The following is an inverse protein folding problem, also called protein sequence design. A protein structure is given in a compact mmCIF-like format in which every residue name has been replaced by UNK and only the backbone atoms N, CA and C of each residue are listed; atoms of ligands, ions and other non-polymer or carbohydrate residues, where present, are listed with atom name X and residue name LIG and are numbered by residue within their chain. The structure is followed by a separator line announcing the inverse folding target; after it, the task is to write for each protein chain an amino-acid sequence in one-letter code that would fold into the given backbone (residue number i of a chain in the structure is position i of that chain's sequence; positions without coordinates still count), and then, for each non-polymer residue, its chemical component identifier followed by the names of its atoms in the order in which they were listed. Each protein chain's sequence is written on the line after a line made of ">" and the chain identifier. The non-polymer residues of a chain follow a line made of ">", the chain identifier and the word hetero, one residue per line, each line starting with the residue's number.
data_IF_751542209430
#
_entry.id   IF_751542209430
#
_cell.length_a   1.000
_cell.length_b   1.000
_cell.length_c   1.000
_cell.angle_alpha   90.00
_cell.angle_beta   90.00
_cell.angle_gamma   90.00
#
_symmetry.space_group_name_H-M   'P 1'
#
loop_
_entity.id
_entity.type
_entity.pdbx_description
1 polymer ?
#
# COMPACT_ATOMS: atom_id res chain seq x y z
N UNK A 1 40.66 5.17 -3.16
CA UNK A 1 39.98 4.02 -2.70
C UNK A 1 38.51 4.53 -2.15
N UNK A 2 38.09 5.33 -2.82
CA UNK A 2 36.69 5.32 -2.99
C UNK A 2 36.06 4.48 -4.45
N UNK A 3 37.11 4.64 -5.12
CA UNK A 3 37.27 3.42 -6.17
C UNK A 3 36.41 2.53 -6.46
N UNK A 4 36.19 1.41 -5.51
CA UNK A 4 36.47 0.33 -5.80
C UNK A 4 34.91 0.07 -4.54
N UNK A 5 35.32 0.23 -3.32
CA UNK A 5 33.98 0.27 -2.53
C UNK A 5 32.41 1.01 -2.64
N UNK A 6 32.27 2.33 -3.41
CA UNK A 6 31.43 2.66 -3.54
C UNK A 6 30.44 2.18 -4.54
N UNK A 7 31.23 1.52 -5.75
CA UNK A 7 30.77 0.96 -6.71
C UNK A 7 29.87 -0.26 -6.75
N UNK A 8 30.96 -1.24 -6.18
CA UNK A 8 29.99 -2.32 -5.63
C UNK A 8 28.58 -2.61 -5.33
N UNK A 9 28.34 -1.53 -4.95
CA UNK A 9 27.02 -1.11 -3.88
C UNK A 9 26.43 -0.48 -4.75
N UNK A 10 26.64 0.32 -6.10
CA UNK A 10 25.97 0.48 -7.10
C UNK A 10 25.74 -0.67 -8.02
N UNK A 11 25.96 -1.52 -7.52
CA UNK A 11 25.67 -2.55 -8.43
C UNK A 11 24.38 -3.28 -7.87
N UNK A 12 24.39 -3.05 -6.38
CA UNK A 12 23.53 -3.72 -5.76
C UNK A 12 22.08 -2.58 -5.99
N UNK A 13 21.75 -1.79 -6.72
CA UNK A 13 20.97 -0.98 -6.98
C UNK A 13 19.40 -1.78 -7.17
N UNK A 14 19.77 -3.06 -7.99
CA UNK A 14 18.83 -3.59 -8.07
C UNK A 14 18.02 -4.41 -7.26
N UNK A 15 18.52 -4.56 -6.44
CA UNK A 15 17.87 -5.05 -5.15
C UNK A 15 16.87 -4.25 -4.54
N UNK A 16 16.62 -2.95 -4.47
CA UNK A 16 15.95 -1.72 -4.21
C UNK A 16 15.07 -1.61 -5.26
N UNK A 17 14.99 -2.86 -6.44
CA UNK A 17 13.88 -2.30 -7.47
C UNK A 17 13.92 -0.73 -8.09
N UNK A 18 15.18 -0.66 -7.90
CA UNK A 18 15.36 1.41 -8.79
C UNK A 18 15.37 0.96 -10.06
N UNK A 19 15.06 2.33 -11.15
CA UNK A 19 15.45 2.11 -11.93
C UNK A 19 16.88 1.76 -12.98
N UNK A 20 17.50 0.96 -13.18
CA UNK A 20 18.89 0.95 -12.71
C UNK A 20 19.47 1.74 -14.24
N UNK A 21 19.18 1.72 -15.16
CA UNK A 21 19.21 2.55 -16.45
C UNK A 21 19.10 4.11 -15.94
N UNK A 22 17.98 5.06 -15.11
CA UNK A 22 18.18 6.10 -14.94
C UNK A 22 19.74 7.01 -14.64
N UNK A 23 20.42 5.71 -13.69
CA UNK A 23 21.89 6.55 -13.17
C UNK A 23 22.81 6.28 -14.00
N UNK A 24 22.84 5.45 -15.31
CA UNK A 24 23.73 4.85 -16.48
C UNK A 24 25.48 4.56 -15.90
N UNK A 25 24.88 4.03 -15.03
CA UNK A 25 26.76 3.93 -13.85
C UNK A 25 27.50 2.87 -15.28
N UNK A 26 26.59 2.10 -15.50
CA UNK A 26 27.63 0.69 -16.73
C UNK A 26 28.14 1.87 -18.05
N UNK A 27 27.76 2.48 -18.19
CA UNK A 27 28.04 3.58 -19.40
C UNK A 27 29.46 5.05 -18.26
N UNK A 28 29.35 4.81 -17.74
CA UNK A 28 30.12 6.18 -16.78
C UNK A 28 31.59 4.83 -16.18
N UNK A 29 31.31 3.65 -15.94
CA UNK A 29 32.30 2.67 -15.70
C UNK A 29 33.22 2.53 -16.85
N UNK A 30 32.55 2.30 -18.08
CA UNK A 30 33.09 2.02 -19.01
C UNK A 30 33.85 3.10 -19.65
N UNK A 31 32.86 3.85 -19.92
CA UNK A 31 34.16 5.55 -19.53
C UNK A 31 35.49 5.64 -18.55
N UNK A 32 35.20 5.40 -17.75
CA UNK A 32 36.17 5.45 -16.63
C UNK A 32 37.73 4.68 -16.73
N UNK A 33 37.18 3.46 -17.45
CA UNK A 33 38.16 2.51 -17.86
C UNK A 33 38.76 2.60 -19.25
N UNK A 34 38.50 3.45 -19.79
CA UNK A 34 39.12 4.21 -21.21
C UNK A 34 40.00 5.57 -20.78
N UNK A 35 39.85 6.27 -19.67
CA UNK A 35 39.90 7.45 -19.42
C UNK A 35 41.20 7.46 -19.38
N UNK A 36 42.08 7.95 -19.82
CA UNK A 36 43.89 8.48 -19.35
C UNK A 36 43.94 9.80 -18.88
N UNK A 37 43.03 10.64 -19.05
CA UNK A 37 42.90 12.44 -18.50
C UNK A 37 42.86 12.54 -17.01
N UNK A 38 43.56 13.18 -16.37
CA UNK A 38 42.81 13.93 -15.29
C UNK A 38 41.80 14.80 -15.63
N UNK A 39 41.52 15.72 -16.62
CA UNK A 39 40.47 16.42 -17.23
C UNK A 39 39.46 14.98 -17.32
N UNK A 40 39.45 14.38 -18.27
CA UNK A 40 38.04 13.44 -17.99
C UNK A 40 37.87 12.36 -16.82
N UNK A 41 39.16 11.91 -16.35
CA UNK A 41 38.72 11.94 -14.93
C UNK A 41 37.73 12.92 -13.73
N UNK A 42 38.05 13.65 -13.80
CA UNK A 42 37.73 14.56 -12.91
C UNK A 42 35.98 15.00 -13.53
N UNK A 43 35.63 15.52 -14.50
CA UNK A 43 34.50 15.29 -15.39
C UNK A 43 33.75 14.06 -14.99
N UNK A 44 34.08 13.06 -15.17
CA UNK A 44 33.79 11.62 -14.77
C UNK A 44 33.49 11.51 -13.11
N UNK A 45 34.21 12.20 -12.22
CA UNK A 45 33.72 12.01 -10.94
C UNK A 45 32.51 12.89 -10.60
N UNK A 46 32.55 14.44 -11.35
CA UNK A 46 30.93 14.91 -11.39
C UNK A 46 30.21 14.32 -11.90
N UNK A 47 30.22 13.59 -13.00
CA UNK A 47 28.97 12.50 -12.93
C UNK A 47 28.69 11.48 -12.50
N UNK A 48 29.67 10.86 -11.68
CA UNK A 48 29.54 10.06 -10.78
C UNK A 48 28.80 10.43 -9.44
N UNK A 49 28.60 11.52 -8.72
CA UNK A 49 28.38 12.59 -8.26
C UNK A 49 26.52 12.40 -8.67
N UNK A 50 26.63 13.09 -9.22
CA UNK A 50 25.02 13.50 -10.00
C UNK A 50 24.57 12.07 -9.94
N UNK A 51 24.99 10.84 -10.45
CA UNK A 51 24.32 9.87 -10.29
C UNK A 51 23.96 9.23 -8.57
N UNK A 52 24.93 9.58 -8.09
CA UNK A 52 25.10 9.24 -6.50
C UNK A 52 23.95 10.02 -6.13
N UNK A 53 23.88 11.50 -6.41
CA UNK A 53 22.76 12.28 -5.75
C UNK A 53 21.10 11.69 -5.84
N UNK A 54 20.94 11.59 -7.53
CA UNK A 54 19.78 11.13 -7.84
C UNK A 54 19.25 9.43 -7.44
N UNK A 55 20.11 8.45 -7.27
CA UNK A 55 19.97 7.51 -6.67
C UNK A 55 20.20 7.55 -5.02
N UNK A 56 20.04 8.43 -4.39
CA UNK A 56 19.73 8.86 -2.89
C UNK A 56 18.86 9.14 -2.59
N UNK A 57 18.52 10.21 -3.17
CA UNK A 57 17.19 10.81 -3.50
C UNK A 57 16.32 10.01 -3.63
N UNK A 58 16.03 9.12 -4.94
CA UNK A 58 15.60 7.94 -5.41
C UNK A 58 15.45 6.61 -4.42
N UNK A 59 16.12 6.58 -3.51
CA UNK A 59 16.30 5.32 -2.64
C UNK A 59 15.78 6.13 -1.14
N UNK A 60 15.17 7.38 -1.04
CA UNK A 60 14.99 7.66 0.14
C UNK A 60 13.67 8.49 0.32
N UNK A 61 13.35 8.42 -1.20
CA UNK A 61 11.93 9.24 -1.28
C UNK A 61 11.25 8.73 -2.32
N UNK A 62 11.77 7.58 -2.81
CA UNK A 62 11.11 6.99 -4.09
C UNK A 62 11.14 7.85 -5.63
N UNK A 63 10.77 6.81 -6.74
CA UNK A 63 11.12 7.61 -7.74
C UNK A 63 10.11 8.35 -8.45
N UNK A 64 8.56 8.20 -7.67
CA UNK A 64 7.25 8.80 -8.30
C UNK A 64 6.81 9.30 -6.97
N UNK A 65 6.05 10.99 -7.82
CA UNK A 65 5.30 11.33 -6.90
C UNK A 65 4.02 11.06 -6.11
N UNK A 66 3.78 10.88 -5.50
CA UNK A 66 2.59 9.83 -5.17
C UNK A 66 1.14 11.01 -5.09
N UNK A 67 1.25 12.28 -5.27
CA UNK A 67 -0.47 12.55 -5.49
C UNK A 67 -0.44 12.63 -7.85
N UNK A 68 0.77 12.34 -7.87
CA UNK A 68 0.92 12.43 -9.58
C UNK A 68 0.08 10.97 -9.81
N UNK A 69 0.69 9.97 -9.15
CA UNK A 69 0.50 8.96 -9.32
C UNK A 69 -1.86 8.62 -9.15
N UNK A 70 -1.78 8.90 -8.59
CA UNK A 70 -3.42 8.88 -7.65
C UNK A 70 -3.69 10.04 -6.83
N UNK A 71 -4.52 11.08 -7.33
CA UNK A 71 -4.71 12.17 -5.97
C UNK A 71 -5.16 11.50 -4.75
N UNK A 72 -5.75 10.46 -4.53
CA UNK A 72 -6.29 9.84 -3.22
C UNK A 72 -5.24 9.52 -2.31
N UNK A 73 -3.92 9.36 -3.06
CA UNK A 73 -2.61 9.30 -2.25
C UNK A 73 -1.93 10.79 -1.50
N UNK A 74 -2.20 10.96 -0.67
CA UNK A 74 -1.68 12.67 0.54
C UNK A 74 -0.51 11.81 1.04
N UNK A 75 0.51 12.26 0.24
CA UNK A 75 1.67 11.42 1.34
C UNK A 75 2.52 12.65 0.95
N UNK A 76 3.44 13.33 2.03
CA UNK A 76 4.07 14.49 2.34
C UNK A 76 5.59 13.82 2.02
N UNK A 77 6.71 13.84 0.69
CA UNK A 77 7.91 13.63 0.49
C UNK A 77 8.44 14.86 1.06
N UNK A 78 9.56 14.53 2.09
CA UNK A 78 10.54 15.42 2.87
C UNK A 78 11.99 15.38 1.41
N UNK A 79 12.07 16.38 0.05
CA UNK A 79 13.30 16.24 0.05
C UNK A 79 14.15 16.83 0.92
N UNK A 80 15.17 16.18 0.44
CA UNK A 80 16.30 16.94 0.91
C UNK A 80 17.19 17.55 -0.35
N UNK A 81 18.08 18.40 -0.24
CA UNK A 81 19.03 18.66 -0.99
C UNK A 81 20.06 17.97 -1.23
N UNK A 82 20.41 17.95 -2.60
CA UNK A 82 21.95 17.47 -2.81
C UNK A 82 23.45 17.70 -2.14
N UNK A 83 22.97 18.73 -1.53
CA UNK A 83 24.30 18.87 -0.37
C UNK A 83 24.01 18.09 0.95
N UNK A 84 22.88 17.64 1.05
CA UNK A 84 22.32 16.44 2.36
C UNK A 84 22.90 15.38 2.02
N UNK A 85 22.95 14.38 0.65
CA UNK A 85 23.38 13.32 -0.03
C UNK A 85 25.11 13.58 0.21
N UNK A 86 25.58 14.50 -0.27
CA UNK A 86 27.11 14.49 -0.85
C UNK A 86 27.83 14.46 0.80
N UNK A 87 27.48 15.22 1.72
CA UNK A 87 27.52 15.66 2.51
C UNK A 87 27.69 14.41 3.75
N UNK A 88 26.72 13.82 4.07
CA UNK A 88 26.23 12.34 4.52
C UNK A 88 27.51 11.23 3.43
N UNK A 89 27.68 11.36 2.52
CA UNK A 89 28.77 10.32 1.48
C UNK A 89 29.83 11.07 2.17
N UNK A 90 30.26 11.65 2.56
CA UNK A 90 31.72 12.00 2.72
C UNK A 90 32.37 12.37 4.03
N UNK A 91 30.89 12.77 4.85
CA UNK A 91 31.35 12.45 6.33
C UNK A 91 31.28 11.19 7.19
N UNK A 92 30.66 9.57 6.07
CA UNK A 92 30.64 8.87 7.21
C UNK A 92 31.28 7.50 6.19
N UNK A 93 31.19 6.25 6.80
CA UNK A 93 31.71 5.27 5.93
C UNK A 93 30.55 5.20 4.69
N UNK A 94 31.42 5.21 3.52
CA UNK A 94 29.99 5.15 2.46
C UNK A 94 29.09 3.91 2.46
N UNK A 95 29.40 2.78 2.90
CA UNK A 95 28.42 1.47 3.08
C UNK A 95 27.77 1.39 3.95
N UNK A 96 27.99 2.01 5.27
CA UNK A 96 26.94 2.33 6.39
C UNK A 96 25.92 3.79 5.82
N UNK A 97 26.46 4.35 5.45
CA UNK A 97 25.81 5.68 4.62
C UNK A 97 24.84 4.89 3.93
N UNK A 98 25.13 4.16 2.45
CA UNK A 98 24.43 3.69 1.48
C UNK A 98 23.15 2.63 2.32
N UNK A 99 23.29 2.06 3.43
CA UNK A 99 22.47 1.23 3.88
C UNK A 99 21.46 2.06 4.88
N UNK A 100 21.77 3.25 5.16
CA UNK A 100 21.15 4.40 6.05
C UNK A 100 19.58 5.04 5.14
N UNK A 101 20.11 4.69 3.82
CA UNK A 101 19.46 5.79 2.77
C UNK A 101 17.61 5.55 2.49
N UNK A 102 17.61 4.05 2.50
CA UNK A 102 15.91 3.40 2.40
C UNK A 102 15.86 3.41 3.77
N UNK A 103 14.28 2.88 3.33
CA UNK A 103 13.53 2.93 4.59
C UNK A 103 14.49 1.62 5.37
N UNK A 104 13.99 2.19 6.87
CA UNK A 104 14.64 0.93 8.02
C UNK A 104 13.47 -0.28 8.53
N UNK A 105 12.03 0.43 7.94
CA UNK A 105 10.72 -0.97 8.17
C UNK A 105 11.50 -2.35 8.47
N UNK A 106 10.86 -3.34 9.15
CA UNK A 106 11.28 -4.76 9.14
C UNK A 106 10.24 -5.09 7.56
N UNK A 107 9.13 -4.86 7.18
CA UNK A 107 8.65 -4.41 6.09
C UNK A 107 9.52 -4.45 4.82
N UNK A 108 9.91 -3.10 4.29
CA UNK A 108 11.12 -2.78 3.29
C UNK A 108 12.24 -4.19 3.46
N UNK A 109 12.65 -4.50 4.82
CA UNK A 109 13.94 -5.42 4.39
C UNK A 109 12.93 -6.73 4.17
N UNK A 110 12.06 -7.26 4.33
CA UNK A 110 11.30 -8.71 4.09
C UNK A 110 11.02 -8.28 2.41
N UNK A 111 10.52 -7.19 1.57
CA UNK A 111 10.11 -7.14 0.35
C UNK A 111 11.52 -7.26 0.05
N UNK A 112 12.43 -6.99 0.44
CA UNK A 112 13.62 -6.36 -0.28
C UNK A 112 14.34 -8.20 -0.73
N UNK A 113 14.05 -8.97 0.62
CA UNK A 113 14.23 -10.24 0.34
C UNK A 113 13.63 -11.37 -0.37
N UNK A 114 12.39 -10.80 -0.97
CA UNK A 114 11.17 -11.54 -1.95
C UNK A 114 11.98 -11.50 -3.41
N UNK A 115 11.99 -9.84 -3.29
CA UNK A 115 12.51 -8.97 -4.53
C UNK A 115 14.04 -10.31 -5.32
N UNK A 116 14.80 -10.51 -4.23
CA UNK A 116 15.79 -11.52 -4.40
C UNK A 116 15.67 -12.51 -4.77
N UNK A 117 14.41 -13.48 -4.35
CA UNK A 117 14.27 -14.64 -4.36
C UNK A 117 13.26 -14.91 -5.96
N UNK A 118 12.66 -13.97 -6.16
CA UNK A 118 12.23 -13.68 -7.31
C UNK A 118 12.60 -13.28 -8.23
N UNK A 119 13.95 -12.96 -8.41
CA UNK A 119 14.57 -12.15 -9.48
C UNK A 119 15.75 -13.37 -9.86
N UNK A 120 15.87 -14.05 -8.89
CA UNK A 120 16.59 -15.75 -8.53
C UNK A 120 15.56 -16.63 -9.74
N UNK A 121 14.81 -16.97 -9.33
CA UNK A 121 13.38 -17.82 -9.99
C UNK A 121 13.05 -17.20 -11.10
N UNK A 122 13.16 -16.09 -11.76
CA UNK A 122 12.83 -15.42 -13.43
C UNK A 122 14.50 -15.68 -13.99
N UNK A 123 15.59 -15.67 -13.56
CA UNK A 123 17.00 -15.70 -13.72
C UNK A 123 16.59 -17.18 -14.29
N UNK A 124 16.16 -18.52 -13.77
CA UNK A 124 16.02 -19.87 -13.96
C UNK A 124 14.79 -20.21 -14.81
N UNK A 125 14.37 -19.31 -15.33
CA UNK A 125 12.81 -19.35 -16.23
C UNK A 125 11.69 -19.52 -15.96
N UNK A 126 11.63 -18.64 -14.92
CA UNK A 126 9.72 -18.73 -13.74
C UNK A 126 9.51 -19.74 -13.17
N UNK A 127 8.16 -19.47 -13.19
CA UNK A 127 7.54 -20.93 -12.65
C UNK A 127 6.30 -21.15 -14.30
N UNK A 128 6.29 -22.32 -14.47
CA UNK A 128 5.71 -23.34 -15.40
C UNK A 128 4.22 -23.10 -14.69
N UNK A 129 3.37 -22.56 -16.10
CA UNK A 129 1.75 -22.58 -16.47
C UNK A 129 0.99 -23.81 -15.85
N UNK A 130 0.13 -23.56 -15.02
CA UNK A 130 -0.72 -24.89 -14.72
C UNK A 130 -1.97 -24.68 -15.71
N UNK A 131 -2.05 -25.48 -16.47
CA UNK A 131 -2.87 -25.95 -17.14
C UNK A 131 -4.01 -27.13 -16.85
N UNK A 132 -4.93 -26.34 -15.74
CA UNK A 132 -6.16 -27.80 -15.61
C UNK A 132 -7.33 -26.50 -15.80
N UNK A 133 -8.37 -27.36 -16.40
CA UNK A 133 -9.65 -27.30 -16.23
C UNK A 133 -10.48 -27.74 -15.43
N UNK A 134 -9.53 -28.86 -14.52
CA UNK A 134 -10.63 -29.76 -13.24
C UNK A 134 -10.31 -28.85 -12.16
N UNK A 135 -11.69 -28.83 -11.21
CA UNK A 135 -11.85 -28.88 -9.67
C UNK A 135 -10.89 -30.16 -9.07
N UNK A 136 -10.01 -29.33 -8.49
CA UNK A 136 -9.02 -30.80 -7.30
C UNK A 136 -9.02 -30.44 -5.64
N UNK A 137 -9.39 -31.84 -5.59
CA UNK A 137 -10.05 -31.38 -3.70
C UNK A 137 -9.32 -32.83 -3.14
N UNK A 138 -9.21 -32.63 -1.93
CA UNK A 138 -8.74 -33.64 -0.96
C UNK A 138 -9.33 -35.17 -1.39
N UNK A 139 -8.19 -36.35 -1.81
CA UNK A 139 -8.80 -37.22 -2.31
C UNK A 139 -8.48 -37.68 -3.72
N UNK A 140 -8.50 -36.19 -4.65
CA UNK A 140 -8.24 -36.53 -5.89
C UNK A 140 -6.56 -36.90 -6.33
N UNK A 141 -6.28 -37.45 -7.81
CA UNK A 141 -5.20 -37.86 -7.88
C UNK A 141 -4.99 -37.05 -9.50
N UNK A 142 -3.99 -37.77 -10.11
CA UNK A 142 -3.23 -37.14 -10.92
C UNK A 142 -2.23 -36.19 -11.02
N UNK A 143 -1.82 -35.92 -12.91
CA UNK A 143 -0.66 -34.87 -12.91
C UNK A 143 -0.76 -33.64 -12.39
N UNK A 144 -2.81 -32.98 -12.31
CA UNK A 144 -2.63 -31.73 -12.29
C UNK A 144 -2.12 -31.68 -10.45
N UNK A 145 -2.60 -33.33 -9.77
CA UNK A 145 -2.31 -32.39 -8.22
C UNK A 145 -0.65 -32.66 -7.96
N UNK A 146 0.13 -33.38 -9.56
CA UNK A 146 1.54 -33.03 -9.21
C UNK A 146 1.90 -31.74 -9.39
N UNK A 147 1.31 -30.79 -10.72
CA UNK A 147 1.55 -29.73 -11.21
C UNK A 147 1.36 -28.56 -9.87
N UNK A 148 0.37 -28.75 -9.20
CA UNK A 148 -0.41 -27.99 -8.14
C UNK A 148 0.74 -28.22 -6.57
N UNK A 149 1.28 -29.47 -6.51
CA UNK A 149 2.05 -29.61 -5.39
C UNK A 149 3.24 -29.15 -5.90
N UNK A 150 4.26 -29.20 -6.72
CA UNK A 150 5.41 -28.69 -7.59
C UNK A 150 5.66 -27.10 -7.34
N UNK A 151 4.43 -26.61 -7.53
CA UNK A 151 3.55 -25.10 -7.41
C UNK A 151 4.11 -24.44 -6.95
N UNK A 152 3.11 -25.07 -5.35
CA UNK A 152 3.37 -24.46 -4.15
C UNK A 152 4.53 -25.25 -3.25
N UNK A 153 5.47 -26.32 -3.77
CA UNK A 153 6.67 -26.38 -3.19
C UNK A 153 7.81 -25.10 -3.82
N UNK A 154 7.47 -25.12 -5.52
CA UNK A 154 8.53 -23.81 -5.67
C UNK A 154 8.26 -22.34 -4.73
N UNK A 155 6.83 -22.23 -4.34
CA UNK A 155 6.73 -21.26 -3.60
C UNK A 155 6.77 -21.06 -2.00
N UNK A 156 7.36 -22.13 -1.57
CA UNK A 156 7.80 -22.26 -0.13
C UNK A 156 6.62 -22.76 0.54
N UNK A 157 5.29 -23.44 0.20
CA UNK A 157 4.08 -23.46 0.95
C UNK A 157 4.39 -25.17 1.73
N UNK A 158 5.08 -25.88 1.17
CA UNK A 158 5.47 -27.65 1.32
C UNK A 158 6.71 -27.80 0.89
N UNK A 159 6.78 -29.22 1.82
CA UNK A 159 8.22 -29.99 0.74
C UNK A 159 8.02 -30.04 -0.33
N UNK A 160 9.10 -30.75 -1.04
CA UNK A 160 9.06 -31.45 -2.19
C UNK A 160 8.56 -32.88 -1.58
N UNK A 161 7.81 -33.00 -2.75
CA UNK A 161 6.88 -34.53 -2.94
C UNK A 161 6.93 -35.80 -4.11
N UNK A 162 7.19 -36.41 -4.03
CA UNK A 162 6.11 -36.98 -5.57
C UNK A 162 5.06 -38.08 -5.72
N UNK A 163 4.45 -37.49 -4.84
CA UNK A 163 2.80 -37.69 -4.32
C UNK A 163 1.90 -37.26 -5.45
N UNK A 164 1.10 -38.35 -5.89
CA UNK A 164 -0.02 -37.95 -7.13
C UNK A 164 -1.15 -38.14 -6.57
N UNK A 165 -1.30 -37.77 -5.00
CA UNK A 165 -2.38 -37.67 -3.96
C UNK A 165 -2.62 -36.62 -3.63
N UNK A 166 -3.87 -35.88 -3.54
CA UNK A 166 -4.71 -34.71 -3.30
C UNK A 166 -4.37 -35.07 -1.55
N UNK A 167 -3.46 -35.21 -0.70
CA UNK A 167 -3.37 -35.66 0.88
C UNK A 167 -3.24 -34.34 1.53
N UNK A 168 -3.94 -34.51 2.94
CA UNK A 168 -3.58 -34.12 3.98
C UNK A 168 -2.78 -32.70 3.93
N UNK A 169 -1.53 -33.16 3.66
CA UNK A 169 -0.50 -32.03 3.69
C UNK A 169 -0.44 -31.41 2.01
N UNK A 170 -1.20 -31.59 1.30
CA UNK A 170 -1.15 -30.32 0.03
C UNK A 170 -2.80 -29.49 0.14
N UNK A 171 -3.60 -30.43 1.03
CA UNK A 171 -4.61 -29.52 1.46
C UNK A 171 -4.31 -28.77 2.09
N UNK A 172 -3.38 -28.89 3.79
CA UNK A 172 -2.90 -27.68 4.39
C UNK A 172 -1.84 -26.34 3.50
N UNK A 173 -1.52 -26.58 2.69
CA UNK A 173 -0.40 -25.79 1.85
C UNK A 173 -1.79 -24.83 0.94
N UNK A 174 -2.65 -25.56 0.25
CA UNK A 174 -3.46 -25.47 -0.49
C UNK A 174 -4.23 -23.79 0.55
N UNK A 175 -5.02 -24.84 1.49
CA UNK A 175 -5.67 -23.56 2.32
C UNK A 175 -3.96 -21.96 2.86
N UNK A 176 -3.03 -22.64 3.24
CA UNK A 176 -2.15 -21.77 3.75
C UNK A 176 -2.16 -20.54 2.83
N UNK A 177 -1.90 -21.27 1.26
CA UNK A 177 -1.70 -20.17 0.39
C UNK A 177 -2.74 -19.69 -0.41
N UNK A 178 -4.30 -19.73 -0.16
CA UNK A 178 -5.71 -19.19 -0.23
C UNK A 178 -5.47 -17.96 0.63
N UNK A 179 -5.42 -18.33 1.99
CA UNK A 179 -5.53 -17.18 2.54
C UNK A 179 -4.29 -16.10 3.12
N UNK A 180 -2.80 -16.37 2.52
CA UNK A 180 -1.94 -15.37 2.01
C UNK A 180 -2.10 -14.95 1.11
N UNK A 181 -3.38 -15.24 -0.25
CA UNK A 181 -3.65 -14.35 -1.01
C UNK A 181 -4.56 -13.94 -1.37
N UNK A 182 -5.67 -14.20 -0.13
CA UNK A 182 -6.74 -13.15 0.10
C UNK A 182 -8.11 -14.26 -0.40
N UNK A 183 -7.55 -15.27 -1.02
CA UNK A 183 -8.52 -16.05 -1.21
C UNK A 183 -9.34 -16.75 -0.09
N UNK A 184 -10.74 -17.26 -0.11
CA UNK A 184 -11.06 -18.24 0.73
C UNK A 184 -10.33 -19.54 0.94
N UNK A 185 -9.66 -19.77 2.04
CA UNK A 185 -9.26 -20.81 2.39
C UNK A 185 -9.90 -22.10 2.54
N UNK A 186 -10.88 -22.68 1.68
CA UNK A 186 -11.79 -23.97 1.77
C UNK A 186 -10.78 -25.00 1.20
N UNK A 187 -9.89 -25.15 0.46
CA UNK A 187 -8.77 -26.25 0.40
C UNK A 187 -9.21 -27.01 -1.29
N UNK A 188 -10.05 -26.13 -1.57
CA UNK A 188 -10.50 -26.49 -3.61
C UNK A 188 -9.60 -25.80 -4.72
N UNK A 189 -8.73 -26.34 -5.09
CA UNK A 189 -8.43 -25.68 -5.97
C UNK A 189 -9.14 -25.57 -7.35
N UNK A 190 -9.83 -24.75 -7.28
CA UNK A 190 -10.93 -24.14 -8.65
C UNK A 190 -10.42 -22.78 -9.17
N UNK A 191 -10.91 -22.03 -10.15
CA UNK A 191 -10.66 -21.50 -11.18
C UNK A 191 -9.62 -20.22 -10.18
N UNK A 192 -10.83 -20.13 -9.59
CA UNK A 192 -9.78 -18.63 -8.61
C UNK A 192 -8.53 -19.08 -8.17
N UNK A 193 -8.11 -20.07 -7.79
CA UNK A 193 -7.09 -20.69 -6.99
C UNK A 193 -6.21 -20.86 -8.15
N UNK A 194 -6.53 -21.15 -9.35
CA UNK A 194 -5.19 -21.51 -10.67
C UNK A 194 -5.24 -20.47 -11.27
N UNK A 195 -6.18 -19.34 -11.39
CA UNK A 195 -5.67 -17.90 -11.52
C UNK A 195 -4.98 -17.25 -10.82
N UNK A 196 -5.03 -17.50 -9.88
CA UNK A 196 -4.26 -16.82 -8.45
C UNK A 196 -2.38 -17.74 -8.34
N UNK A 197 -2.74 -18.97 -8.43
CA UNK A 197 -1.30 -20.02 -8.87
C UNK A 197 -0.29 -19.51 -10.15
N UNK A 198 -1.15 -19.27 -10.98
CA UNK A 198 -0.77 -18.71 -12.58
C UNK A 198 -0.30 -17.21 -12.48
N UNK A 199 -0.20 -16.71 -11.43
CA UNK A 199 0.37 -15.13 -11.65
C UNK A 199 1.77 -15.42 -11.71
N UNK A 200 2.79 -14.81 -12.77
CA UNK A 200 3.98 -15.04 -12.88
C UNK A 200 4.98 -14.28 -11.92
N UNK A 201 6.16 -15.55 -11.83
CA UNK A 201 7.21 -14.40 -11.14
C UNK A 201 7.65 -13.39 -11.23
N UNK A 202 7.31 -12.81 -12.75
CA UNK A 202 7.51 -11.83 -13.09
C UNK A 202 6.50 -10.21 -12.36
N UNK A 203 5.55 -10.75 -12.44
CA UNK A 203 4.02 -10.02 -12.32
C UNK A 203 4.05 -9.82 -10.36
N UNK A 204 4.63 -10.75 -9.60
CA UNK A 204 5.00 -10.95 -8.44
C UNK A 204 5.67 -9.74 -8.15
N UNK A 205 6.71 -9.93 -9.11
CA UNK A 205 8.38 -9.45 -8.95
C UNK A 205 7.78 -7.65 -9.17
N UNK A 206 7.20 -7.25 -10.12
CA UNK A 206 6.53 -5.95 -10.41
C UNK A 206 5.55 -5.55 -8.85
N UNK A 207 4.70 -6.25 -8.68
CA UNK A 207 4.19 -5.88 -7.45
C UNK A 207 5.18 -5.95 -6.28
N UNK A 208 6.37 -6.06 -5.95
CA UNK A 208 6.94 -5.92 -4.87
C UNK A 208 7.88 -4.77 -5.73
N UNK A 209 8.37 -4.50 -6.61
CA UNK A 209 8.56 -3.03 -7.01
C UNK A 209 7.50 -2.32 -6.36
N UNK A 210 6.24 -2.02 -6.90
CA UNK A 210 5.33 -1.32 -6.56
C UNK A 210 5.58 -0.86 -4.86
N UNK A 211 5.46 -1.92 -4.02
CA UNK A 211 5.29 -1.85 -2.80
C UNK A 211 6.58 -1.63 -2.29
N UNK A 212 7.84 -1.24 -2.62
CA UNK A 212 9.09 -0.90 -1.87
C UNK A 212 9.09 0.08 -2.95
N UNK A 213 8.57 0.73 -3.56
CA UNK A 213 8.23 2.35 -3.89
C UNK A 213 7.44 2.97 -2.78
N UNK A 214 6.14 2.15 -2.56
CA UNK A 214 5.39 2.99 -1.60
C UNK A 214 5.92 3.05 -0.09
N UNK A 215 7.16 2.16 0.12
CA UNK A 215 7.20 2.34 1.52
C UNK A 215 8.40 3.25 1.51
N UNK A 216 8.72 3.77 0.50
CA UNK A 216 9.68 5.05 0.55
C UNK A 216 9.07 5.84 0.99
N UNK A 217 7.54 6.26 0.77
CA UNK A 217 6.10 6.97 1.05
C UNK A 217 6.46 7.58 2.32
N UNK A 218 6.33 6.53 3.51
CA UNK A 218 5.93 6.18 4.52
C UNK A 218 7.23 7.26 5.45
N UNK A 219 6.38 7.74 6.31
CA UNK A 219 7.43 8.41 7.30
C UNK A 219 8.53 7.51 7.87
N UNK A 220 9.67 7.54 8.38
CA UNK A 220 11.02 6.58 8.72
C UNK A 220 10.99 6.80 10.37
N UNK A 221 9.46 6.64 10.88
CA UNK A 221 8.92 6.89 12.13
C UNK A 221 7.47 6.74 12.90
N UNK A 222 7.18 5.55 12.21
CA UNK A 222 5.38 5.67 12.83
C UNK A 222 5.30 5.82 14.46
N UNK A 223 6.16 6.20 15.27
CA UNK A 223 6.25 5.94 16.82
C UNK A 223 6.35 4.62 17.03
N UNK A 224 6.24 4.10 18.27
CA UNK A 224 6.19 3.33 19.35
C UNK A 224 4.71 2.76 19.57
N UNK A 225 3.78 3.32 19.51
CA UNK A 225 2.55 3.47 19.20
C UNK A 225 1.94 4.17 17.77
N UNK A 226 1.23 3.62 17.17
CA UNK A 226 0.63 3.96 15.83
C UNK A 226 -0.44 3.13 15.54
N UNK A 227 -1.77 3.44 15.13
CA UNK A 227 -2.76 2.88 14.24
C UNK A 227 -2.29 2.73 12.74
N UNK A 228 -2.49 1.76 12.47
CA UNK A 228 -2.43 1.05 11.03
C UNK A 228 -3.56 0.84 10.31
N UNK A 229 -3.85 1.66 8.99
CA UNK A 229 -4.96 0.72 8.43
C UNK A 229 -5.37 0.60 7.14
N UNK A 230 -4.89 -0.69 7.04
CA UNK A 230 -4.70 -1.13 5.44
C UNK A 230 -6.49 -1.49 4.63
N UNK A 231 -6.23 -0.79 3.61
CA UNK A 231 -7.84 -0.01 2.72
C UNK A 231 -7.65 -1.57 2.52
N UNK A 232 -6.54 -1.75 1.63
CA UNK A 232 -6.95 -3.10 0.84
C UNK A 232 -7.25 -4.16 1.84
N UNK A 233 -7.19 -4.55 2.63
CA UNK A 233 -7.39 -5.45 3.99
C UNK A 233 -8.86 -5.33 4.55
N UNK A 234 -8.84 -4.00 4.33
CA UNK A 234 -10.26 -3.70 5.05
C UNK A 234 -9.98 -4.05 7.01
N UNK A 235 -9.04 -3.78 7.41
CA UNK A 235 -8.71 -4.05 8.66
C UNK A 235 -8.02 -2.62 9.13
N UNK A 236 -8.40 -2.13 10.57
CA UNK A 236 -6.82 -1.17 11.35
C UNK A 236 -6.47 -2.64 12.86
N UNK A 237 -5.39 -2.04 12.70
CA UNK A 237 -4.34 -2.41 13.89
C UNK A 237 -4.13 -1.44 14.44
N UNK A 238 -3.68 -1.62 16.04
CA UNK A 238 -3.02 -0.49 17.04
C UNK A 238 -1.82 -1.52 16.96
N UNK A 239 -0.64 -0.92 17.23
CA UNK A 239 0.69 -1.71 17.28
C UNK A 239 1.54 -0.86 18.08
N UNK A 240 1.99 -0.91 18.90
CA UNK A 240 2.95 -0.87 20.38
C UNK A 240 3.94 -1.76 20.35
N UNK A 241 5.43 -1.35 19.86
CA UNK A 241 6.30 -1.79 20.07
C UNK A 241 6.34 -3.16 18.95
N UNK A 242 6.43 -2.46 17.77
CA UNK A 242 5.98 -3.54 16.49
C UNK A 242 4.98 -4.74 17.05
N UNK A 243 4.24 -4.93 18.25
CA UNK A 243 3.33 -6.12 18.30
C UNK A 243 1.60 -5.42 18.21
N UNK A 244 1.15 -6.30 17.43
CA UNK A 244 -0.26 -5.93 17.35
C UNK A 244 -1.21 -6.08 18.79
N UNK A 245 -1.83 -4.92 19.08
CA UNK A 245 -2.20 -5.09 20.36
C UNK A 245 -3.88 -5.36 20.45
N UNK A 246 -4.11 -4.49 19.46
CA UNK A 246 -5.68 -4.56 18.88
C UNK A 246 -6.05 -5.02 17.06
N UNK A 247 -6.94 -5.49 16.83
CA UNK A 247 -7.27 -5.61 15.28
C UNK A 247 -8.74 -5.53 15.30
N UNK A 248 -9.31 -4.39 14.34
CA UNK A 248 -10.60 -5.07 14.14
C UNK A 248 -11.00 -4.87 12.52
N UNK A 249 -12.07 -5.09 11.73
CA UNK A 249 -12.34 -4.71 10.49
C UNK A 249 -13.11 -3.20 10.40
N UNK A 250 -12.89 -3.00 9.12
CA UNK A 250 -12.93 -1.40 9.00
C UNK A 250 -14.17 -1.46 7.95
N UNK A 251 -14.62 -0.22 7.61
CA UNK A 251 -15.51 0.44 6.63
C UNK A 251 -14.99 1.50 5.78
N UNK A 252 -14.94 1.08 4.89
CA UNK A 252 -13.99 1.86 3.64
C UNK A 252 -14.97 3.22 2.81
N UNK A 253 -14.35 3.68 2.47
CA UNK A 253 -15.00 4.60 1.04
C UNK A 253 -15.07 3.56 -0.29
N UNK A 254 -16.42 3.64 -0.54
CA UNK A 254 -16.44 3.16 -1.83
C UNK A 254 -15.65 2.81 -3.40
N UNK A 255 -15.19 2.19 -3.87
CA UNK A 255 -14.19 2.97 -5.20
C UNK A 255 -14.68 3.35 -6.53
N UNK A 256 -15.24 4.40 -6.05
CA UNK A 256 -16.12 5.47 -7.12
C UNK A 256 -15.30 6.73 -6.41
N UNK A 257 -15.10 7.65 -7.60
CA UNK A 257 -14.55 9.03 -7.76
C UNK A 257 -14.76 10.29 -6.40
N UNK A 258 -14.40 10.50 -6.00
CA UNK A 258 -14.58 11.70 -4.84
C UNK A 258 -15.63 10.50 -3.61
N UNK A 259 -15.34 9.45 -3.42
CA UNK A 259 -15.89 8.41 -2.33
C UNK A 259 -14.90 7.64 -1.68
N UNK A 260 -13.75 7.66 -2.15
CA UNK A 260 -12.45 6.91 -2.06
C UNK A 260 -11.89 7.02 -0.45
N UNK A 261 -11.75 6.18 0.01
CA UNK A 261 -10.99 6.55 1.84
C UNK A 261 -9.63 7.20 0.84
N UNK A 262 -9.02 8.44 1.59
CA UNK A 262 -7.83 8.53 1.45
C UNK A 262 -6.66 7.97 1.91
N UNK A 263 -5.70 7.87 1.29
CA UNK A 263 -3.98 7.06 1.72
C UNK A 263 -3.39 8.22 2.33
N UNK A 264 -2.95 8.47 3.75
CA UNK A 264 -2.41 9.58 4.61
C UNK A 264 -1.85 9.11 5.63
N UNK A 265 -0.39 9.88 6.32
CA UNK A 265 -0.28 9.73 7.73
C UNK A 265 -0.36 10.74 8.18
N UNK A 266 -0.93 11.07 9.93
CA UNK A 266 -1.07 11.95 10.06
C UNK A 266 -1.05 10.95 12.04
N UNK A 267 -1.37 12.64 12.43
CA UNK A 267 -1.08 12.90 14.24
C UNK A 267 -2.34 12.87 14.24
N UNK A 268 -3.23 12.14 15.12
CA UNK A 268 -4.31 12.01 16.28
C UNK A 268 -4.32 12.96 16.76
N UNK A 269 -5.22 14.31 16.68
CA UNK A 269 -4.89 15.17 17.60
C UNK A 269 -5.96 15.47 18.85
N UNK A 270 -7.11 14.96 18.84
CA UNK A 270 -8.64 14.69 19.51
C UNK A 270 -8.93 13.58 19.19
N UNK A 271 -10.03 13.23 20.71
CA UNK A 271 -11.33 12.03 20.06
C UNK A 271 -12.41 13.58 20.58
N UNK A 272 -13.65 13.40 20.38
CA UNK A 272 -15.20 13.49 19.88
C UNK A 272 -15.72 12.95 20.68
N UNK A 273 -16.24 12.44 22.24
CA UNK A 273 -16.94 11.09 22.42
C UNK A 273 -18.17 11.84 22.47
N UNK A 274 -19.34 10.92 22.23
CA UNK A 274 -20.85 11.07 21.69
C UNK A 274 -21.01 11.98 20.44
N UNK A 275 -20.15 11.90 19.07
CA UNK A 275 -20.21 13.11 18.28
C UNK A 275 -22.07 13.32 17.79
N UNK A 276 -22.14 14.59 17.28
CA UNK A 276 -23.48 14.75 16.67
C UNK A 276 -22.49 14.76 15.27
N UNK A 277 -22.97 14.54 14.63
CA UNK A 277 -22.84 14.46 12.80
C UNK A 277 -23.67 15.66 12.08
N UNK A 278 -23.05 16.67 11.75
CA UNK A 278 -23.17 17.02 10.83
C UNK A 278 -22.95 16.90 9.52
N UNK A 279 -24.67 16.88 8.55
CA UNK A 279 -24.51 15.86 7.60
C UNK A 279 -24.19 16.54 6.49
N UNK A 280 -23.03 16.57 5.46
CA UNK A 280 -23.19 17.39 4.66
C UNK A 280 -23.84 17.81 3.31
N UNK A 281 -23.99 18.92 2.88
CA UNK A 281 -25.05 19.64 2.23
C UNK A 281 -24.99 18.64 0.99
N UNK A 282 -24.06 18.24 0.66
CA UNK A 282 -24.29 17.27 -0.85
C UNK A 282 -25.10 15.77 -0.32
N UNK A 283 -24.77 15.58 0.61
CA UNK A 283 -25.69 14.31 1.11
C UNK A 283 -27.12 14.46 1.87
N UNK A 284 -27.47 15.82 2.52
CA UNK A 284 -28.56 16.29 2.76
C UNK A 284 -29.45 16.77 1.26
N UNK A 285 -28.77 17.01 0.41
CA UNK A 285 -29.50 17.58 -0.55
C UNK A 285 -29.80 16.50 -1.68
N UNK A 286 -28.80 15.61 -2.09
CA UNK A 286 -28.31 14.76 -2.91
C UNK A 286 -29.48 13.40 -2.66
N UNK A 287 -29.37 13.07 -1.62
CA UNK A 287 -29.57 11.39 -0.93
C UNK A 287 -30.73 11.79 0.51
N UNK A 288 -30.91 12.79 1.35
CA UNK A 288 -31.87 12.70 2.43
C UNK A 288 -33.07 13.68 2.09
N UNK A 289 -32.99 14.78 1.18
CA UNK A 289 -33.80 15.81 0.41
C UNK A 289 -34.85 15.15 -0.12
N UNK A 290 -34.38 13.89 -1.47
CA UNK A 290 -35.40 13.07 -2.02
C UNK A 290 -36.00 12.57 -1.43
N UNK A 291 -35.51 11.79 -0.51
CA UNK A 291 -36.69 11.04 0.59
C UNK A 291 -37.63 11.27 1.36
N UNK A 292 -36.94 12.68 2.08
CA UNK A 292 -38.29 13.28 2.72
C UNK A 292 -39.55 14.33 2.13
N UNK A 293 -38.87 14.51 0.81
CA UNK A 293 -39.92 15.10 -0.28
C UNK A 293 -40.92 13.74 -0.50
N UNK A 294 -40.63 12.46 -0.60
CA UNK A 294 -41.73 11.76 -0.72
C UNK A 294 -42.39 11.38 0.60
N UNK A 295 -42.07 11.22 1.85
CA UNK A 295 -42.28 11.21 2.95
C UNK A 295 -41.67 11.68 3.88
N UNK A 296 -42.37 12.76 4.48
CA UNK A 296 -41.94 13.72 5.12
C UNK A 296 -41.21 13.33 6.86
N UNK A 297 -41.70 12.12 7.15
CA UNK A 297 -41.29 11.11 8.45
C UNK A 297 -40.42 10.56 8.52
N UNK A 298 -40.03 10.40 6.99
CA UNK A 298 -38.97 9.28 6.94
C UNK A 298 -37.48 9.78 7.53
N UNK A 299 -36.60 8.94 7.44
CA UNK A 299 -35.40 9.28 8.36
C UNK A 299 -35.61 10.09 9.67
N UNK A 300 -36.25 9.31 10.72
CA UNK A 300 -36.56 10.11 12.15
C UNK A 300 -35.23 10.29 12.99
N UNK A 301 -34.46 9.61 12.75
CA UNK A 301 -32.96 10.06 13.57
C UNK A 301 -32.53 11.83 12.94
N UNK A 302 -32.90 12.01 12.05
CA UNK A 302 -32.62 13.66 11.79
C UNK A 302 -32.79 14.58 12.19
N UNK A 303 -32.45 15.51 12.87
CA UNK A 303 -32.75 16.91 13.19
C UNK A 303 -32.56 17.87 11.96
N UNK A 304 -33.51 18.92 11.94
CA UNK A 304 -33.29 20.13 11.14
C UNK A 304 -32.85 21.19 12.00
N UNK A 305 -32.11 21.90 11.48
CA UNK A 305 -31.93 23.34 12.24
C UNK A 305 -32.21 24.87 10.79
N UNK A 306 -32.28 25.74 11.27
CA UNK A 306 -32.65 26.66 10.74
C UNK A 306 -31.10 27.62 10.98
N UNK A 307 -30.87 28.27 10.29
CA UNK A 307 -29.81 29.47 9.80
C UNK A 307 -28.80 30.19 11.29
N UNK A 308 -30.06 29.79 12.09
CA UNK A 308 -29.68 30.78 13.67
C UNK A 308 -29.23 29.20 14.83
N UNK A 309 -29.61 28.47 14.02
CA UNK A 309 -29.16 27.49 15.01
C UNK A 309 -29.96 26.81 16.16
N UNK A 310 -31.37 27.06 15.48
CA UNK A 310 -32.79 26.86 16.23
C UNK A 310 -33.54 25.50 15.92
N UNK A 311 -33.52 24.41 16.59
CA UNK A 311 -34.38 23.26 16.10
C UNK A 311 -35.91 23.77 15.20
N UNK A 312 -35.75 22.87 14.13
CA UNK A 312 -37.26 23.38 13.39
C UNK A 312 -37.97 22.13 13.53
N UNK A 313 -39.05 22.52 13.94
CA UNK A 313 -40.20 21.40 13.63
C UNK A 313 -40.51 21.23 12.10
N UNK A 314 -40.38 19.60 11.87
CA UNK A 314 -40.31 19.13 10.26
C UNK A 314 -42.20 19.16 10.19
N UNK A 315 -42.77 18.93 10.63
CA UNK A 315 -43.98 18.87 10.61
C UNK A 315 -44.75 20.72 9.60
N UNK A 316 -43.66 21.81 10.41
CA UNK A 316 -43.80 23.21 9.79
C UNK A 316 -43.11 23.43 8.45
N UNK A 317 -42.86 22.41 7.99
CA UNK A 317 -41.82 22.62 6.91
C UNK A 317 -42.40 21.93 5.44
N UNK A 318 -42.55 22.59 4.36
CA UNK A 318 -42.75 22.05 2.96
C UNK A 318 -41.79 21.67 2.54
N UNK A 319 -41.58 20.30 2.22
CA UNK A 319 -40.45 19.58 2.16
C UNK A 319 -40.13 19.40 -0.19
N UNK A 320 -41.61 20.20 -0.21
CA UNK A 320 -41.95 20.04 -2.00
C UNK A 320 -41.44 21.18 -2.77
N UNK A 321 -41.10 22.25 -1.90
CA UNK A 321 -40.62 23.60 -2.22
C UNK A 321 -38.84 23.68 -2.34
N UNK A 322 -38.52 22.83 -1.54
CA UNK A 322 -36.82 22.70 -0.88
C UNK A 322 -36.29 22.09 -2.44
N UNK A 323 -34.86 22.25 -2.77
CA UNK A 323 -34.16 22.12 -3.81
C UNK A 323 -32.80 21.83 -3.85
N UNK A 324 -32.27 21.51 -4.62
CA UNK A 324 -30.94 21.71 -4.70
C UNK A 324 -30.24 22.96 -4.65
N UNK A 325 -30.62 23.97 -5.25
CA UNK A 325 -30.33 25.27 -4.86
C UNK A 325 -31.21 26.50 -3.88
N UNK A 326 -32.07 25.98 -3.14
CA UNK A 326 -32.83 26.30 -1.92
C UNK A 326 -33.03 25.10 -0.90
N UNK A 327 -32.18 25.43 -0.10
CA UNK A 327 -32.23 24.19 1.27
C UNK A 327 -31.49 25.00 2.37
N UNK A 328 -32.17 25.56 3.00
CA UNK A 328 -32.26 26.70 3.98
C UNK A 328 -31.46 25.92 5.31
N UNK A 329 -31.65 24.72 5.53
CA UNK A 329 -31.34 24.20 6.85
C UNK A 329 -30.29 23.24 6.59
N UNK A 330 -29.65 23.12 8.17
CA UNK A 330 -28.39 22.50 8.98
C UNK A 330 -29.34 20.91 9.06
N UNK A 331 -28.79 19.74 8.53
CA UNK A 331 -29.30 18.34 9.32
C UNK A 331 -28.09 17.71 10.31
N UNK A 332 -28.41 17.04 11.29
CA UNK A 332 -27.59 17.07 12.12
C UNK A 332 -28.39 15.36 12.67
N UNK A 333 -27.60 14.49 13.12
CA UNK A 333 -27.78 13.53 13.87
C UNK A 333 -27.56 13.50 15.00
N UNK A 334 -28.22 13.60 16.01
CA UNK A 334 -27.45 13.97 17.13
C UNK A 334 -27.00 12.66 17.87
N UNK A 335 -26.21 12.80 18.89
CA UNK A 335 -25.20 11.28 19.57
C UNK A 335 -27.02 10.46 20.23
N UNK A 336 -26.37 9.34 19.55
CA UNK A 336 -26.75 7.69 19.83
C UNK A 336 -26.19 6.82 19.43
N UNK A 337 -26.72 5.67 20.09
CA UNK A 337 -25.72 4.05 19.66
C UNK A 337 -26.08 4.03 18.06
N UNK A 338 -26.98 4.57 17.31
CA UNK A 338 -27.27 4.28 16.00
C UNK A 338 -26.48 5.57 15.32
N UNK A 339 -26.03 6.52 15.88
CA UNK A 339 -25.51 7.42 15.14
C UNK A 339 -24.39 7.10 13.85
N UNK A 340 -24.36 7.34 12.62
CA UNK A 340 -23.39 7.20 11.23
C UNK A 340 -21.96 7.43 12.25
N UNK A 341 -21.51 7.79 12.76
CA UNK A 341 -19.96 8.14 13.44
C UNK A 341 -19.83 7.42 14.28
N UNK A 342 -21.06 7.05 14.74
CA UNK A 342 -20.66 6.23 16.28
C UNK A 342 -20.21 6.33 17.24
N UNK A 343 -19.51 6.23 18.58
CA UNK A 343 -19.75 6.81 19.77
C UNK A 343 -18.73 7.59 20.01
N UNK A 344 -17.58 7.45 19.13
CA UNK A 344 -16.12 8.21 19.33
C UNK A 344 -15.76 8.71 17.81
N UNK A 345 -15.31 10.04 17.63
CA UNK A 345 -14.65 10.30 16.33
C UNK A 345 -13.55 10.82 17.05
N UNK A 346 -12.59 10.24 15.74
CA UNK A 346 -11.45 10.43 16.21
C UNK A 346 -10.69 11.75 15.21
N UNK A 347 -10.43 12.63 15.81
CA UNK A 347 -9.49 13.96 14.81
C UNK A 347 -8.08 14.12 14.45
N UNK A 348 -8.19 14.58 13.08
CA UNK A 348 -7.08 14.55 12.69
C UNK A 348 -6.34 16.00 12.03
N UNK A 349 -5.66 16.47 12.26
CA UNK A 349 -5.37 17.82 11.12
C UNK A 349 -6.00 17.42 9.60
N UNK A 350 -6.57 17.99 9.47
CA UNK A 350 -7.46 18.18 7.71
C UNK A 350 -6.60 18.94 6.66
N UNK A 351 -6.02 18.22 5.80
CA UNK A 351 -5.52 19.22 4.79
C UNK A 351 -6.29 19.91 4.15
#
# INVERSE_FOLDING_TARGET
>A
TLRSRGLGDVYKRQFHGLPGKKYQVNSLLSKLSTSDSLFEIGLLEGLFMIAFTEYASDLDTGVLIPSEVDSDIVRHIHDKDTEFYIQGLLSRNPYDYFRSLGPQSSEYARLLVEYQKLSEIIRNGGWSNIATDRILRFGDSGDDVVAIRNRLFDQGYMPNSISTKFDKNLLKAVQKYQSDHGLIPDGIVGEGTILELNITAEQRLSSIIVALERERWLDDTLGQRHIWVNLAEFKAKIIEDEAVVFETRTVLGVNDKGMRSPEFSDKMEYMVVNPTWHIPVSIAKNEYLPVLKKDPEALPFLKLFDSSGSLVDRESIDFSILGKNYFPYEMKQLPSTTNALGLVKFMFPNP
#
